data_IF_305535264674
#
_entry.id   IF_305535264674
#
_cell.length_a   1.000
_cell.length_b   1.000
_cell.length_c   1.000
_cell.angle_alpha   90.00
_cell.angle_beta   90.00
_cell.angle_gamma   90.00
#
_symmetry.space_group_name_H-M   'P 1'
#
loop_
_entity.id
_entity.type
_entity.pdbx_description
1 polymer ?
#
# COMPACT_ATOMS: atom_id res chain seq x y z
N UNK A 1 -11.24 -29.00 0.62
CA UNK A 1 -11.75 -26.97 0.54
C UNK A 1 -10.60 -26.40 1.66
N UNK A 2 -9.88 -27.31 1.75
CA UNK A 2 -8.31 -26.99 3.22
C UNK A 2 -7.21 -26.39 2.24
N UNK A 3 -6.71 -26.67 1.19
CA UNK A 3 -5.31 -26.80 0.98
C UNK A 3 -4.90 -25.08 0.24
N UNK A 4 -6.20 -24.48 -0.22
CA UNK A 4 -5.77 -23.38 -0.88
C UNK A 4 -5.40 -22.30 -0.28
N UNK A 5 -6.28 -22.24 1.31
CA UNK A 5 -5.83 -20.83 2.31
C UNK A 5 -3.76 -21.11 2.93
N UNK A 6 -3.99 -22.58 2.84
CA UNK A 6 -2.32 -22.98 3.46
C UNK A 6 -1.64 -22.34 2.60
N UNK A 7 -1.45 -22.16 1.15
CA UNK A 7 -0.74 -21.95 0.22
C UNK A 7 -0.66 -20.58 -0.15
N UNK A 8 -1.89 -19.56 0.24
CA UNK A 8 -1.46 -18.60 0.70
C UNK A 8 -0.45 -17.85 1.42
N UNK A 9 -0.37 -18.31 2.82
CA UNK A 9 0.58 -18.15 3.81
C UNK A 9 2.03 -18.59 3.66
N UNK A 10 2.27 -19.61 2.49
CA UNK A 10 3.39 -20.59 2.92
C UNK A 10 4.73 -19.82 1.29
N UNK A 11 3.97 -18.80 0.61
CA UNK A 11 4.66 -18.26 -0.36
C UNK A 11 4.62 -16.71 -0.69
N UNK A 12 4.63 -16.13 0.46
CA UNK A 12 4.76 -14.40 0.14
C UNK A 12 6.33 -14.06 -1.06
N UNK A 13 7.33 -14.83 -1.06
CA UNK A 13 8.21 -14.57 -1.55
C UNK A 13 7.98 -15.00 -3.36
N UNK A 14 7.15 -16.36 -3.62
CA UNK A 14 6.98 -17.03 -4.80
C UNK A 14 5.73 -15.81 -5.40
N UNK A 15 5.37 -14.70 -5.21
CA UNK A 15 4.38 -13.91 -5.12
C UNK A 15 4.39 -12.37 -5.58
N UNK A 16 4.04 -11.50 -6.26
CA UNK A 16 3.94 -10.24 -6.00
C UNK A 16 2.78 -9.77 -4.27
N UNK A 17 3.55 -8.83 -3.78
CA UNK A 17 2.83 -8.93 -2.41
C UNK A 17 2.55 -6.72 -2.31
N UNK A 18 1.03 -6.73 -2.18
CA UNK A 18 0.64 -5.35 -2.36
C UNK A 18 0.55 -5.06 -0.43
N UNK A 19 0.85 -3.73 -0.58
CA UNK A 19 1.05 -3.15 1.00
C UNK A 19 0.13 -1.87 0.58
N UNK A 20 -1.41 -1.77 1.37
CA UNK A 20 -2.23 -1.25 0.93
C UNK A 20 -1.69 0.24 2.43
N UNK A 21 -0.75 1.19 2.02
CA UNK A 21 -0.23 1.88 3.10
C UNK A 21 -1.69 3.09 3.20
N UNK A 22 -2.24 3.44 2.08
CA UNK A 22 -3.39 4.46 2.75
C UNK A 22 -4.48 3.54 3.29
N UNK A 23 -4.82 3.60 4.41
CA UNK A 23 -5.92 2.54 5.04
C UNK A 23 -7.13 3.27 4.96
N UNK A 24 -7.40 4.34 4.82
CA UNK A 24 -8.43 4.90 4.76
C UNK A 24 -9.37 4.93 3.74
N UNK A 25 -9.23 4.32 2.95
CA UNK A 25 -9.40 4.37 1.12
C UNK A 25 -9.45 2.41 0.62
N UNK A 26 -10.08 1.75 2.43
CA UNK A 26 -10.65 0.79 2.04
C UNK A 26 -11.70 0.19 1.59
N UNK A 27 -12.44 0.82 1.07
CA UNK A 27 -13.71 0.81 0.20
C UNK A 27 -13.26 -0.25 -1.02
N UNK A 28 -12.42 0.42 -1.26
CA UNK A 28 -12.03 0.68 -3.22
C UNK A 28 -11.13 -0.90 -2.74
N UNK A 29 -10.08 -1.09 -2.02
CA UNK A 29 -9.36 -2.30 -1.82
C UNK A 29 -10.33 -3.64 -1.68
N UNK A 30 -11.35 -3.31 -0.32
CA UNK A 30 -12.45 -4.38 -0.63
C UNK A 30 -13.14 -5.03 -1.26
N UNK A 31 -13.45 -3.53 -2.16
CA UNK A 31 -14.08 -4.14 -3.92
C UNK A 31 -13.51 -4.53 -4.62
N UNK A 32 -11.87 -3.94 -4.86
CA UNK A 32 -11.12 -5.42 -5.79
C UNK A 32 -10.73 -6.88 -5.13
N UNK A 33 -10.69 -6.83 -3.92
CA UNK A 33 -10.43 -7.98 -3.48
C UNK A 33 -11.56 -8.86 -3.40
N UNK A 34 -12.98 -8.43 -3.36
CA UNK A 34 -13.87 -9.26 -3.65
C UNK A 34 -14.09 -9.13 -5.39
N UNK A 35 -13.81 -8.61 -6.05
CA UNK A 35 -13.87 -8.77 -7.55
C UNK A 35 -12.83 -9.83 -7.88
N UNK A 36 -11.83 -10.26 -7.46
CA UNK A 36 -10.84 -11.23 -7.77
C UNK A 36 -10.74 -12.17 -6.91
N UNK A 37 -11.81 -12.41 -5.87
CA UNK A 37 -12.22 -13.91 -5.55
C UNK A 37 -11.98 -14.17 -4.40
N UNK A 38 -11.29 -13.15 -3.53
CA UNK A 38 -10.52 -13.20 -1.63
C UNK A 38 -12.16 -13.83 -1.22
N UNK A 39 -13.50 -13.16 -1.29
CA UNK A 39 -14.38 -13.12 -0.45
C UNK A 39 -15.82 -12.73 -1.38
N UNK A 40 -16.20 -13.18 -0.86
CA UNK A 40 -18.21 -13.15 -1.31
C UNK A 40 -18.60 -11.39 -1.43
N UNK A 41 -19.29 -10.93 -2.16
CA UNK A 41 -19.85 -9.51 -2.28
C UNK A 41 -21.01 -9.55 -1.20
N UNK A 42 -21.21 -10.53 -0.69
CA UNK A 42 -22.09 -10.41 0.71
C UNK A 42 -21.55 -9.80 1.66
N UNK A 43 -20.57 -9.96 1.77
CA UNK A 43 -19.37 -9.97 2.67
C UNK A 43 -19.37 -8.67 3.27
N UNK A 44 -19.63 -7.89 1.96
CA UNK A 44 -19.18 -6.25 1.53
C UNK A 44 -20.28 -5.22 2.78
N UNK A 45 -21.30 -6.37 2.73
CA UNK A 45 -22.52 -5.49 3.26
C UNK A 45 -22.49 -5.18 4.97
N UNK A 46 -21.02 -6.10 5.51
CA UNK A 46 -20.88 -6.42 6.54
C UNK A 46 -19.82 -4.84 7.31
N UNK A 47 -19.33 -4.40 6.19
CA UNK A 47 -18.62 -3.18 6.64
C UNK A 47 -19.15 -2.17 7.89
N UNK A 48 -18.06 -2.39 8.89
CA UNK A 48 -18.31 -1.21 10.17
C UNK A 48 -19.57 -2.29 11.30
N UNK A 49 -19.92 -3.05 10.89
CA UNK A 49 -20.81 -3.54 11.52
C UNK A 49 -20.33 -3.86 12.63
N UNK A 50 -20.97 -4.15 13.93
CA UNK A 50 -20.53 -4.64 15.08
C UNK A 50 -20.09 -6.45 15.02
N UNK A 51 -19.21 -6.51 15.43
CA UNK A 51 -18.29 -8.07 15.55
C UNK A 51 -17.79 -8.53 14.00
N UNK A 52 -17.88 -7.45 12.80
CA UNK A 52 -17.75 -7.75 11.58
C UNK A 52 -15.95 -7.35 11.19
N UNK A 53 -15.26 -8.35 10.16
CA UNK A 53 -13.83 -7.76 10.01
C UNK A 53 -13.53 -7.04 9.25
N UNK A 54 -14.67 -6.23 8.43
CA UNK A 54 -14.67 -5.47 7.67
C UNK A 54 -14.77 -4.00 8.47
N UNK A 55 -13.89 -3.59 9.02
CA UNK A 55 -13.46 -2.11 9.17
C UNK A 55 -12.84 -0.88 8.33
N UNK A 56 -13.47 0.50 8.69
CA UNK A 56 -12.88 1.03 7.81
C UNK A 56 -11.30 1.45 7.40
N UNK A 57 -10.12 0.63 8.63
CA UNK A 57 -9.48 0.00 7.99
C UNK A 57 -8.64 -1.42 7.86
N UNK A 58 -8.17 -1.40 6.68
CA UNK A 58 -8.19 -2.84 6.61
C UNK A 58 -6.98 -3.48 7.07
N UNK A 59 -7.50 -4.57 7.96
CA UNK A 59 -6.63 -5.67 8.84
C UNK A 59 -5.85 -7.19 7.90
N UNK A 60 -5.29 -7.98 8.58
CA UNK A 60 -4.88 -9.22 7.99
C UNK A 60 -5.84 -10.04 8.80
N UNK A 61 -7.08 -9.76 9.23
CA UNK A 61 -7.95 -10.80 9.30
C UNK A 61 -9.29 -10.68 7.86
N UNK A 62 -8.70 -10.03 7.19
CA UNK A 62 -9.92 -10.00 5.72
C UNK A 62 -8.76 -10.65 4.99
N UNK A 63 -9.23 -11.49 4.17
CA UNK A 63 -8.63 -12.71 2.96
C UNK A 63 -8.04 -11.78 2.41
N UNK A 64 -6.69 -11.37 1.70
CA UNK A 64 -5.93 -10.88 1.10
C UNK A 64 -5.24 -9.45 1.12
N UNK A 65 -5.92 -9.15 2.45
CA UNK A 65 -5.24 -8.01 3.35
C UNK A 65 -3.64 -8.54 3.89
N UNK A 66 -2.47 -7.57 3.24
CA UNK A 66 -1.09 -8.35 3.70
C UNK A 66 -0.73 -7.40 5.21
N UNK A 67 -1.28 -6.26 5.11
CA UNK A 67 -0.82 -5.72 6.19
C UNK A 67 -1.77 -4.78 6.72
N UNK A 68 -1.64 -5.00 8.57
CA UNK A 68 -2.78 -3.79 9.51
C UNK A 68 -2.10 -2.23 9.05
N UNK A 69 -3.61 -1.71 8.60
CA UNK A 69 -3.11 -0.54 8.58
C UNK A 69 -3.79 0.40 9.55
N UNK A 70 -3.78 1.98 9.78
CA UNK A 70 -4.47 3.08 10.60
C UNK A 70 -3.18 4.23 10.83
N UNK A 71 -2.21 4.01 11.20
CA UNK A 71 -0.97 4.36 11.55
C UNK A 71 -0.56 4.57 10.41
N UNK A 72 -0.81 6.45 9.70
CA UNK A 72 0.01 6.40 8.34
C UNK A 72 1.74 6.36 8.12
N UNK A 73 2.14 6.00 7.31
CA UNK A 73 3.53 6.04 6.86
C UNK A 73 4.23 5.04 7.27
N UNK A 74 3.73 3.87 7.51
CA UNK A 74 4.44 2.36 8.11
C UNK A 74 4.34 1.44 6.93
N UNK A 75 3.18 1.83 6.34
CA UNK A 75 3.03 0.79 5.16
C UNK A 75 4.46 0.79 3.81
N UNK A 76 5.10 1.54 3.81
CA UNK A 76 6.48 2.11 2.83
C UNK A 76 7.44 1.15 3.92
N UNK A 77 7.76 1.34 5.06
CA UNK A 77 8.92 0.17 5.59
C UNK A 77 8.66 -0.96 5.64
N UNK A 78 7.33 -1.62 5.49
CA UNK A 78 6.60 -2.40 5.37
C UNK A 78 7.35 -3.56 4.12
N UNK A 79 7.07 -2.44 3.06
CA UNK A 79 6.93 -2.97 1.63
C UNK A 79 8.43 -2.62 1.38
N UNK A 80 9.32 -2.36 1.69
CA UNK A 80 10.89 -2.18 1.74
C UNK A 80 11.29 -3.61 2.41
N UNK A 81 11.00 -3.84 3.85
CA UNK A 81 11.46 -5.24 4.05
C UNK A 81 11.19 -6.33 3.17
N UNK A 82 10.14 -6.55 3.25
CA UNK A 82 9.50 -7.60 1.81
C UNK A 82 10.08 -7.16 0.63
N UNK A 83 10.54 -6.20 0.39
CA UNK A 83 11.33 -6.04 -1.08
C UNK A 83 13.14 -6.76 -0.95
N UNK A 84 13.53 -6.62 0.61
CA UNK A 84 14.55 -6.57 0.86
C UNK A 84 15.10 -8.28 0.99
N UNK A 85 13.73 -8.66 1.35
CA UNK A 85 13.83 -10.34 1.72
C UNK A 85 13.72 -10.93 0.79
N UNK A 86 12.83 -10.60 -0.37
CA UNK A 86 12.63 -11.23 -1.78
C UNK A 86 13.80 -10.80 -2.82
N UNK A 87 15.00 -9.84 -2.86
CA UNK A 87 16.51 -9.62 -3.13
C UNK A 87 17.16 -10.42 -2.72
N UNK A 88 17.04 -10.71 -1.38
CA UNK A 88 17.80 -11.45 -0.90
C UNK A 88 17.98 -13.15 -1.10
N UNK A 89 16.46 -13.45 -1.65
CA UNK A 89 15.97 -14.48 -2.19
C UNK A 89 16.27 -14.91 -3.44
N UNK A 90 16.54 -13.50 -3.92
CA UNK A 90 16.61 -13.25 -5.47
C UNK A 90 15.30 -13.94 -6.52
N UNK A 91 14.41 -13.67 -5.59
CA UNK A 91 12.75 -13.94 -5.90
C UNK A 91 12.90 -12.58 -7.59
N UNK A 92 12.23 -12.88 -8.51
CA UNK A 92 11.97 -12.02 -9.25
C UNK A 92 10.32 -11.19 -9.27
N UNK A 93 10.09 -11.53 -8.29
CA UNK A 93 8.41 -10.65 -7.67
C UNK A 93 8.55 -9.33 -7.10
N UNK A 94 7.71 -8.79 -7.44
CA UNK A 94 7.91 -7.06 -7.30
C UNK A 94 6.77 -7.29 -5.77
N UNK A 95 7.13 -5.95 -4.86
CA UNK A 95 6.22 -5.03 -3.87
C UNK A 95 5.58 -3.85 -4.40
N UNK A 96 4.85 -3.94 -4.41
CA UNK A 96 3.96 -2.51 -4.40
C UNK A 96 3.33 -1.96 -3.19
N UNK A 97 3.54 -1.04 -3.01
CA UNK A 97 2.96 -0.04 -1.81
C UNK A 97 2.39 1.80 -2.69
N UNK A 98 1.19 1.36 -1.52
CA UNK A 98 -0.39 2.39 -2.17
C UNK A 98 -0.35 3.48 -1.08
N UNK A 99 0.35 4.62 -1.56
CA UNK A 99 0.12 5.91 -0.42
C UNK A 99 -0.27 6.89 -0.57
N UNK A 100 -1.28 7.81 0.22
CA UNK A 100 -1.75 8.75 -0.49
C UNK A 100 -0.73 10.23 0.08
N UNK A 101 -0.87 11.41 -0.76
CA UNK A 101 -0.14 12.24 -0.91
C UNK A 101 -0.08 12.84 0.77
N UNK A 102 -1.03 12.87 1.64
CA UNK A 102 -0.85 13.96 2.70
C UNK A 102 -0.03 12.60 3.77
N UNK A 103 -0.15 11.02 3.65
CA UNK A 103 0.78 10.72 4.44
C UNK A 103 2.10 10.58 4.08
N UNK A 104 2.76 11.38 2.97
CA UNK A 104 4.39 11.41 3.18
C UNK A 104 4.73 12.82 3.50
N UNK A 105 3.74 13.59 4.75
CA UNK A 105 4.14 13.89 6.22
C UNK A 105 4.89 13.35 7.55
N UNK A 106 4.74 12.21 7.04
CA UNK A 106 5.28 11.09 7.82
C UNK A 106 6.75 11.19 7.60
N UNK A 107 7.65 11.43 8.30
CA UNK A 107 8.89 11.08 8.62
C UNK A 107 9.29 9.71 8.22
N UNK A 108 9.12 8.99 8.64
CA UNK A 108 8.93 7.34 8.43
C UNK A 108 8.83 7.15 6.74
N UNK A 109 8.05 7.36 5.90
CA UNK A 109 8.12 7.32 4.90
C UNK A 109 9.46 7.56 4.17
N UNK A 110 10.18 8.81 4.44
CA UNK A 110 11.31 8.99 3.64
C UNK A 110 12.79 8.26 4.36
N UNK A 111 12.38 8.30 5.58
CA UNK A 111 13.43 7.07 6.51
C UNK A 111 13.13 5.52 5.67
N UNK A 112 12.04 4.94 5.06
CA UNK A 112 11.88 3.92 4.32
C UNK A 112 12.44 4.79 2.83
N UNK A 113 12.54 5.41 2.27
CA UNK A 113 12.84 5.50 0.81
C UNK A 113 14.63 5.74 0.99
N UNK A 114 15.12 5.87 2.07
CA UNK A 114 16.58 6.26 2.44
C UNK A 114 16.86 4.46 2.39
N UNK A 115 16.63 4.03 3.01
CA UNK A 115 16.41 2.23 3.18
C UNK A 115 16.42 1.88 1.88
N UNK A 116 15.06 2.03 0.69
CA UNK A 116 15.13 1.76 -0.26
C UNK A 116 16.32 1.90 -1.22
N UNK A 117 16.80 3.13 -1.08
CA UNK A 117 18.14 3.57 -2.13
C UNK A 117 19.09 2.76 -1.35
N UNK A 118 19.48 2.63 -0.21
CA UNK A 118 20.90 2.32 0.39
C UNK A 118 20.60 0.61 -0.23
N UNK A 119 19.19 -0.31 -0.01
CA UNK A 119 19.38 -1.73 -1.18
C UNK A 119 19.25 -1.80 -2.15
N UNK A 120 19.11 -0.55 -3.16
CA UNK A 120 18.32 -0.65 -4.29
C UNK A 120 17.50 -1.42 -4.85
N UNK A 121 16.60 -1.36 -4.28
CA UNK A 121 15.36 -1.92 -4.21
C UNK A 121 14.39 -1.39 -5.36
N UNK A 122 15.40 -2.25 -6.73
CA UNK A 122 14.92 -2.47 -8.00
C UNK A 122 13.51 -3.14 -8.07
N UNK A 123 13.22 -3.92 -7.06
CA UNK A 123 11.89 -4.61 -7.07
C UNK A 123 10.85 -4.10 -6.27
N UNK A 124 11.05 -2.71 -5.44
CA UNK A 124 10.14 -2.04 -5.11
C UNK A 124 9.22 -1.07 -6.05
N UNK A 125 7.98 -0.77 -5.69
CA UNK A 125 7.19 0.31 -6.68
C UNK A 125 6.07 0.79 -5.73
N UNK A 126 6.36 1.97 -5.76
CA UNK A 126 5.61 2.95 -4.62
C UNK A 126 4.74 3.42 -5.92
N UNK A 127 3.39 3.98 -5.55
CA UNK A 127 1.87 4.56 -6.05
C UNK A 127 1.76 5.41 -4.99
N UNK A 128 1.67 6.90 -5.45
CA UNK A 128 1.45 7.76 -4.64
C UNK A 128 0.21 8.04 -5.51
N UNK A 129 -1.15 8.13 -4.55
CA UNK A 129 -2.43 8.68 -4.93
C UNK A 129 -2.41 10.08 -4.76
N UNK A 130 -1.98 10.94 -5.46
CA UNK A 130 -2.10 12.52 -5.63
C UNK A 130 -3.26 12.82 -5.58
N UNK A 131 -4.18 13.05 -4.90
CA UNK A 131 -5.63 14.12 -5.28
C UNK A 131 -5.28 15.15 -4.65
N UNK A 132 -4.54 15.83 -3.61
CA UNK A 132 -4.72 17.14 -3.37
C UNK A 132 -5.15 17.39 -2.01
N UNK A 133 -5.32 15.94 -1.33
CA UNK A 133 -6.29 16.41 -0.10
C UNK A 133 -5.86 15.46 0.79
N UNK A 134 -5.91 15.93 2.32
CA UNK A 134 -5.67 15.65 3.72
C UNK A 134 -6.85 16.16 4.21
N UNK A 135 -7.07 15.04 5.30
CA UNK A 135 -8.06 15.51 6.43
C UNK A 135 -8.56 16.88 6.65
N UNK A 136 -7.98 17.54 6.75
CA UNK A 136 -7.99 19.32 7.34
C UNK A 136 -8.54 20.01 6.29
N UNK A 137 -8.13 19.66 4.77
CA UNK A 137 -7.37 20.62 3.40
C UNK A 137 -7.00 20.23 2.46
N UNK A 138 -6.30 20.68 1.55
CA UNK A 138 -6.00 21.04 1.02
C UNK A 138 -4.44 20.69 1.23
N UNK A 139 -3.78 19.44 0.51
CA UNK A 139 -2.31 18.80 1.21
C UNK A 139 -1.46 20.31 0.85
N UNK A 140 -1.10 21.05 -0.23
CA UNK A 140 -0.03 22.01 0.30
C UNK A 140 -0.46 23.39 1.33
N UNK A 141 -1.61 23.43 1.31
CA UNK A 141 -2.32 24.28 2.37
C UNK A 141 -2.01 23.79 4.09
N UNK A 142 -2.23 22.25 3.98
CA UNK A 142 -1.88 21.96 6.04
C UNK A 142 -0.64 21.78 6.08
N UNK A 143 0.01 21.00 4.95
CA UNK A 143 1.57 20.71 4.61
C UNK A 143 2.21 20.18 3.74
N UNK A 144 2.72 21.54 3.01
CA UNK A 144 3.70 21.39 1.84
C UNK A 144 4.34 20.12 1.20
N UNK A 145 4.00 19.70 0.10
CA UNK A 145 4.66 18.22 0.35
C UNK A 145 5.86 18.32 -1.21
N UNK A 146 5.41 19.82 -2.00
CA UNK A 146 6.13 19.68 -3.45
C UNK A 146 7.49 20.18 -3.08
N UNK A 147 8.40 20.34 -3.83
CA UNK A 147 7.79 19.41 -5.33
C UNK A 147 8.40 17.34 -5.22
N UNK A 148 7.47 17.17 -5.41
CA UNK A 148 7.20 15.68 -4.47
C UNK A 148 8.02 14.72 -5.70
N UNK A 149 8.45 14.99 -6.96
CA UNK A 149 9.25 13.93 -7.51
C UNK A 149 10.31 14.29 -7.65
N UNK A 150 10.95 15.64 -7.23
CA UNK A 150 12.56 15.97 -7.12
C UNK A 150 12.66 15.08 -5.64
N UNK A 151 11.95 15.28 -4.47
CA UNK A 151 11.99 14.37 -3.65
C UNK A 151 12.19 12.85 -3.54
N UNK A 152 11.71 12.38 -3.96
CA UNK A 152 11.45 11.08 -5.00
C UNK A 152 13.04 10.44 -5.92
N UNK A 153 12.85 11.49 -6.78
CA UNK A 153 14.57 11.36 -7.50
C UNK A 153 15.52 11.60 -6.84
N UNK A 154 15.44 12.42 -5.61
CA UNK A 154 17.03 12.36 -4.68
C UNK A 154 17.31 11.10 -3.88
N UNK A 155 15.86 10.15 -3.69
CA UNK A 155 16.50 9.31 -2.88
C UNK A 155 16.93 7.95 -4.22
N UNK A 156 16.98 8.02 -5.58
CA UNK A 156 17.36 7.61 -6.80
C UNK A 156 15.66 6.52 -7.53
N UNK A 157 14.40 7.12 -7.23
CA UNK A 157 13.49 6.48 -7.52
C UNK A 157 13.53 7.13 -9.07
N UNK A 158 12.85 6.17 -10.20
CA UNK A 158 12.59 6.59 -11.57
C UNK A 158 11.18 6.90 -11.36
N UNK A 159 10.41 8.23 -11.62
CA UNK A 159 9.35 8.56 -11.29
C UNK A 159 8.38 8.52 -12.45
N UNK A 160 7.16 8.16 -12.72
CA UNK A 160 6.29 8.30 -14.26
C UNK A 160 5.14 8.99 -13.58
N UNK A 161 4.51 9.48 -14.20
CA UNK A 161 3.47 10.42 -13.93
C UNK A 161 2.35 9.61 -14.76
N UNK A 162 1.47 9.04 -14.09
CA UNK A 162 -0.16 8.55 -14.23
C UNK A 162 -1.29 9.24 -13.87
N UNK A 163 -2.04 9.89 -15.39
CA UNK A 163 -3.12 10.46 -14.94
C UNK A 163 -4.42 9.57 -14.83
N UNK A 164 -4.96 9.84 -13.55
CA UNK A 164 -6.22 9.12 -12.99
C UNK A 164 -7.56 9.38 -14.14
N UNK A 165 -7.97 8.86 -14.72
CA UNK A 165 -8.80 8.56 -15.45
C UNK A 165 -10.37 9.03 -14.39
N UNK A 166 -10.35 9.05 -13.42
CA UNK A 166 -11.50 8.24 -12.68
C UNK A 166 -12.30 9.55 -12.80
N UNK A 167 -12.26 10.60 -13.20
CA UNK A 167 -13.30 12.09 -13.62
C UNK A 167 -13.55 12.22 -14.61
N UNK A 168 -14.67 11.15 -15.28
CA UNK A 168 -15.13 11.26 -16.42
C UNK A 168 -17.13 11.07 -15.78
#
# INVERSE_FOLDING_TARGET
MGSEMCIRDSSTIERNNYIHSKGHSVEALYTVLCDVGFFKKEDLKTLNAFDSHFIGHPTRKVSGVEHNTGALGHGLSVAVGLAIAKKKDKSKKKVFALLGDGELSEGSVWEACTSASKYQLDNLIVVVDRNHLQITGKTEDVNPIEPLDEKFKSFGFDIEFVLSLIHI
#
